data_IF_312726246904
#
_entry.id   IF_312726246904
#
_cell.length_a   1.000
_cell.length_b   1.000
_cell.length_c   1.000
_cell.angle_alpha   90.00
_cell.angle_beta   90.00
_cell.angle_gamma   90.00
#
_symmetry.space_group_name_H-M   'P 1'
#
loop_
_entity.id
_entity.type
_entity.pdbx_description
1 polymer ?
#
# COMPACT_ATOMS: atom_id res chain seq x y z
N UNK A 1 -19.35 -18.35 -31.16
CA UNK A 1 -19.19 -17.24 -30.51
C UNK A 1 -18.37 -18.52 -29.39
N UNK A 2 -16.74 -18.11 -29.38
CA UNK A 2 -15.60 -19.19 -28.96
C UNK A 2 -15.95 -18.73 -27.15
N UNK A 3 -15.84 -19.22 -26.33
CA UNK A 3 -16.10 -19.01 -25.04
C UNK A 3 -14.58 -19.00 -25.00
N UNK A 4 -13.52 -17.54 -24.49
CA UNK A 4 -12.62 -17.70 -23.93
C UNK A 4 -12.12 -18.49 -22.44
N UNK A 5 -11.92 -18.80 -22.36
CA UNK A 5 -11.60 -19.66 -20.48
C UNK A 5 -10.08 -18.86 -20.24
N UNK A 6 -10.39 -17.95 -19.50
CA UNK A 6 -9.05 -17.21 -18.68
C UNK A 6 -9.01 -18.39 -17.26
N UNK A 7 -7.65 -19.33 -17.30
CA UNK A 7 -7.61 -19.92 -16.01
C UNK A 7 -6.50 -18.89 -15.39
N UNK A 8 -7.32 -18.35 -14.25
CA UNK A 8 -6.12 -17.36 -13.38
C UNK A 8 -6.05 -18.35 -12.14
N UNK A 9 -4.64 -18.24 -11.59
CA UNK A 9 -3.84 -18.73 -10.58
C UNK A 9 -2.95 -17.21 -9.89
N UNK A 10 -3.93 -17.59 -8.57
CA UNK A 10 -2.80 -16.43 -7.70
C UNK A 10 -0.77 -17.34 -7.32
N UNK A 11 -0.16 -16.12 -8.26
CA UNK A 11 1.29 -16.87 -8.45
C UNK A 11 1.77 -16.19 -7.52
N UNK A 12 1.31 -15.23 -6.68
CA UNK A 12 2.42 -13.83 -5.88
C UNK A 12 2.54 -14.67 -5.08
N UNK A 13 2.37 -15.48 -4.48
CA UNK A 13 2.69 -16.28 -3.35
C UNK A 13 3.09 -15.58 -1.80
N UNK A 14 2.53 -16.38 -0.73
CA UNK A 14 2.48 -16.04 0.50
C UNK A 14 1.07 -15.49 1.31
N UNK A 15 -0.24 -15.86 1.52
CA UNK A 15 -1.05 -15.59 2.10
C UNK A 15 -0.43 -14.83 3.43
N UNK A 16 -1.38 -13.41 3.45
CA UNK A 16 -1.28 -13.21 5.00
C UNK A 16 -2.63 -13.09 5.79
N UNK A 17 -3.22 -12.84 5.51
CA UNK A 17 -4.75 -13.38 6.65
C UNK A 17 -4.64 -14.81 6.92
N UNK A 18 -4.59 -14.82 8.08
CA UNK A 18 -4.57 -16.08 9.10
C UNK A 18 -6.03 -16.44 9.26
N UNK A 19 -7.11 -15.61 9.99
CA UNK A 19 -8.46 -15.34 10.65
C UNK A 19 -8.96 -14.49 9.47
N UNK A 20 -9.67 -14.69 9.05
CA UNK A 20 -11.40 -14.00 8.23
C UNK A 20 -12.49 -13.92 9.59
N UNK A 21 -12.78 -12.50 10.02
CA UNK A 21 -13.45 -12.82 11.27
C UNK A 21 -15.36 -12.07 10.82
N UNK A 22 -14.78 -10.87 10.25
CA UNK A 22 -15.51 -10.16 9.84
C UNK A 22 -15.42 -9.24 8.82
N UNK A 23 -15.97 -9.37 7.60
CA UNK A 23 -15.86 -8.25 5.86
C UNK A 23 -17.04 -7.32 6.11
N UNK A 24 -17.00 -6.39 5.22
CA UNK A 24 -17.65 -5.70 4.68
C UNK A 24 -18.62 -6.31 3.43
N UNK A 25 -20.14 -6.71 3.99
CA UNK A 25 -21.05 -7.60 3.41
C UNK A 25 -20.70 -6.96 1.72
N UNK A 26 -20.36 -7.87 0.93
CA UNK A 26 -20.55 -7.63 -0.69
C UNK A 26 -19.20 -6.83 -0.90
N UNK A 27 -18.38 -6.65 -0.38
CA UNK A 27 -17.06 -6.48 -0.49
C UNK A 27 -16.93 -4.57 -0.91
N UNK A 28 -15.87 -4.44 -1.05
CA UNK A 28 -15.88 -2.83 -1.70
C UNK A 28 -15.41 -2.54 -3.32
N UNK A 29 -15.29 -1.17 -3.46
CA UNK A 29 -15.13 -0.74 -4.99
C UNK A 29 -14.02 -0.15 -4.70
N UNK A 30 -12.75 -0.52 -4.87
CA UNK A 30 -11.63 0.29 -4.58
C UNK A 30 -10.96 1.00 -6.05
N UNK A 31 -11.04 1.90 -5.90
CA UNK A 31 -10.56 3.38 -6.72
C UNK A 31 -8.91 2.75 -7.79
N UNK A 32 -8.80 2.63 -8.82
CA UNK A 32 -7.43 2.22 -9.62
C UNK A 32 -6.80 3.72 -10.32
N UNK A 33 -7.39 5.00 -10.34
CA UNK A 33 -6.88 6.00 -11.08
C UNK A 33 -5.45 6.57 -10.22
N UNK A 34 -5.42 6.55 -8.80
CA UNK A 34 -4.54 6.77 -7.54
C UNK A 34 -3.41 5.55 -7.72
N UNK A 35 -3.37 4.54 -8.41
CA UNK A 35 -2.22 3.46 -7.93
C UNK A 35 -1.65 3.09 -9.11
N UNK A 36 -0.52 3.23 -8.71
CA UNK A 36 1.21 3.14 -9.16
C UNK A 36 1.54 1.45 -9.44
N UNK A 37 0.81 0.29 -8.86
CA UNK A 37 0.97 -0.59 -8.95
C UNK A 37 0.12 -2.08 -9.54
N UNK A 38 0.75 -2.90 -10.22
CA UNK A 38 -0.31 -3.26 -10.73
C UNK A 38 -0.88 -4.95 -10.32
N UNK A 39 -0.63 -4.50 -8.93
CA UNK A 39 -1.20 -5.64 -7.97
C UNK A 39 -1.33 -5.58 -6.88
N UNK A 40 -3.04 -5.20 -6.35
CA UNK A 40 -3.45 -5.00 -4.97
C UNK A 40 -3.16 -6.30 -4.23
N UNK A 41 -2.04 -6.29 -3.24
CA UNK A 41 -1.87 -7.36 -2.28
C UNK A 41 -2.60 -7.70 -1.14
N UNK A 42 -3.08 -9.12 -1.01
CA UNK A 42 -3.88 -9.27 0.58
C UNK A 42 -3.56 -8.57 1.38
N UNK A 43 -3.92 -8.15 2.50
CA UNK A 43 -3.44 -7.46 3.53
C UNK A 43 -3.53 -5.79 3.89
N UNK A 44 -3.49 -5.50 2.21
CA UNK A 44 -3.41 -4.09 1.73
C UNK A 44 -4.45 -3.27 2.54
N UNK A 45 -3.61 -2.27 3.44
CA UNK A 45 -5.08 -1.20 4.37
C UNK A 45 -5.87 -0.56 3.24
N UNK A 46 -7.45 -0.24 3.13
CA UNK A 46 -8.20 0.28 2.80
C UNK A 46 -9.03 1.42 3.67
N UNK A 47 -9.27 2.22 2.43
CA UNK A 47 -9.93 3.48 3.79
C UNK A 47 -11.01 3.73 2.87
N UNK A 48 -12.22 4.53 3.26
CA UNK A 48 -13.19 5.25 2.36
C UNK A 48 -12.48 6.48 1.57
N UNK A 49 -12.78 6.80 0.19
CA UNK A 49 -12.51 7.60 -0.69
C UNK A 49 -13.95 8.78 -1.00
N UNK A 50 -14.04 9.23 -1.83
CA UNK A 50 -14.79 10.20 -2.68
C UNK A 50 -15.39 9.36 -3.38
N UNK A 51 -16.86 9.49 -3.75
CA UNK A 51 -17.71 8.98 -4.54
C UNK A 51 -18.38 7.40 -4.24
N UNK A 52 -18.64 7.28 -3.03
CA UNK A 52 -18.71 5.58 -2.42
C UNK A 52 -17.50 4.74 -3.12
N UNK A 53 -16.51 5.18 -3.61
CA UNK A 53 -15.29 4.46 -3.85
C UNK A 53 -14.26 4.02 -2.92
N UNK A 54 -13.50 3.31 -2.45
CA UNK A 54 -12.52 2.99 -1.62
C UNK A 54 -11.22 3.04 -2.27
N UNK A 55 -9.94 3.74 -1.36
CA UNK A 55 -8.77 4.13 -1.84
C UNK A 55 -7.85 3.25 -1.05
N UNK A 56 -6.85 2.71 -1.60
CA UNK A 56 -5.55 2.05 -0.92
C UNK A 56 -4.44 3.25 -0.01
N UNK A 57 -4.61 3.18 1.61
CA UNK A 57 -3.59 3.65 2.14
C UNK A 57 -1.90 3.05 1.93
N UNK A 58 -1.61 3.79 0.78
CA UNK A 58 -0.48 3.50 0.16
C UNK A 58 0.31 3.32 1.55
N UNK A 59 1.52 2.29 1.28
CA UNK A 59 2.61 2.00 2.02
C UNK A 59 3.87 1.78 1.47
N UNK A 60 4.93 1.67 1.56
CA UNK A 60 6.39 1.10 1.09
C UNK A 60 7.14 0.86 2.47
N UNK A 61 8.09 -0.11 2.20
CA UNK A 61 9.28 -0.52 3.01
C UNK A 61 10.71 0.48 2.69
N UNK A 62 11.42 0.84 3.24
CA UNK A 62 12.40 1.36 3.23
C UNK A 62 13.18 0.02 3.30
N UNK A 63 14.05 -0.60 2.14
CA UNK A 63 14.81 -1.54 2.39
C UNK A 63 16.53 -1.40 2.80
N UNK A 64 16.79 0.28 2.56
CA UNK A 64 18.33 0.37 2.61
C UNK A 64 18.33 1.51 3.97
N UNK A 65 19.20 2.13 4.49
CA UNK A 65 19.40 2.89 5.21
C UNK A 65 19.93 4.49 3.83
N UNK A 66 19.29 5.20 4.58
CA UNK A 66 19.01 6.43 3.68
C UNK A 66 19.92 7.55 4.99
N UNK A 67 20.44 8.30 4.41
CA UNK A 67 21.15 9.72 5.46
C UNK A 67 20.30 10.59 5.32
N UNK A 68 19.73 11.55 6.17
CA UNK A 68 19.38 12.72 6.36
C UNK A 68 19.10 13.06 5.31
N UNK A 69 20.30 13.77 3.84
CA UNK A 69 20.52 14.45 3.41
C UNK A 69 20.00 13.65 1.61
N UNK A 70 19.27 12.36 2.12
CA UNK A 70 19.40 11.51 0.76
C UNK A 70 17.93 11.99 -0.33
N UNK A 71 17.93 11.75 -1.29
CA UNK A 71 16.97 12.15 -1.95
C UNK A 71 16.17 10.97 -2.67
N UNK A 72 17.33 9.52 -2.68
CA UNK A 72 16.67 8.50 -3.38
C UNK A 72 16.24 7.05 -2.32
N UNK A 73 15.01 6.85 -2.40
CA UNK A 73 14.97 5.70 -1.25
C UNK A 73 15.13 4.31 -1.96
N UNK A 74 15.68 3.22 -1.43
CA UNK A 74 15.00 1.64 -2.26
C UNK A 74 13.74 1.17 -1.17
N UNK A 75 13.00 0.96 -2.04
CA UNK A 75 11.44 0.26 -1.26
C UNK A 75 11.67 -1.23 -1.88
N UNK A 76 10.32 -1.67 -1.11
CA UNK A 76 9.99 -3.35 -1.81
C UNK A 76 9.45 -3.08 -2.51
N UNK A 77 9.08 -4.17 -3.22
CA UNK A 77 8.19 -4.56 -4.52
C UNK A 77 6.53 -4.58 -3.69
N UNK A 78 5.98 -3.78 -4.52
CA UNK A 78 4.30 -4.03 -4.04
C UNK A 78 3.35 -2.87 -3.49
N UNK A 79 4.63 -1.52 -3.29
CA UNK A 79 3.42 -0.51 -3.26
C UNK A 79 2.85 0.39 -4.61
N UNK A 80 1.96 0.69 -3.77
CA UNK A 80 1.01 2.00 -5.13
C UNK A 80 0.85 3.09 -5.38
N UNK A 81 2.59 3.89 -4.55
CA UNK A 81 2.55 5.06 -4.98
C UNK A 81 3.60 5.27 -6.29
N UNK A 82 2.64 6.49 -6.74
CA UNK A 82 3.13 6.94 -8.23
C UNK A 82 3.45 8.66 -8.12
N UNK A 83 4.61 8.98 -9.26
CA UNK A 83 4.24 10.44 -9.53
C UNK A 83 3.91 11.57 -9.09
N UNK A 84 4.30 12.57 -8.24
CA UNK A 84 2.94 13.27 -7.58
C UNK A 84 2.73 13.01 -5.88
N UNK A 85 2.62 11.41 -5.88
CA UNK A 85 2.19 10.94 -4.54
C UNK A 85 3.56 12.36 -3.46
N UNK A 86 2.56 12.18 -1.82
CA UNK A 86 4.00 12.25 -1.10
C UNK A 86 4.48 11.51 -0.34
N UNK A 87 5.64 10.86 -0.81
CA UNK A 87 6.39 10.08 0.32
C UNK A 87 6.53 10.29 1.52
N UNK A 88 6.44 10.13 3.00
CA UNK A 88 6.42 10.48 4.38
C UNK A 88 6.66 9.29 4.83
N UNK A 89 7.46 9.21 6.06
CA UNK A 89 7.83 8.28 7.63
C UNK A 89 7.08 9.11 8.61
N UNK A 90 7.65 8.08 9.82
CA UNK A 90 7.41 8.50 10.71
C UNK A 90 7.54 9.94 11.43
N UNK A 91 9.20 10.31 11.29
CA UNK A 91 9.42 11.49 12.04
C UNK A 91 9.59 12.25 10.90
N UNK A 92 9.55 11.85 9.48
CA UNK A 92 9.55 13.36 8.30
C UNK A 92 8.19 13.32 7.82
N UNK A 93 8.34 14.47 7.34
CA UNK A 93 6.89 15.40 6.57
C UNK A 93 7.30 15.06 4.98
N UNK A 94 5.97 14.83 4.39
CA UNK A 94 5.97 14.42 3.37
C UNK A 94 6.61 14.56 2.04
N UNK A 95 7.33 14.49 1.35
CA UNK A 95 7.83 15.05 0.11
C UNK A 95 7.38 15.05 -1.20
N UNK A 96 7.47 15.46 -2.14
CA UNK A 96 6.91 15.01 -3.83
C UNK A 96 7.63 13.91 -3.96
N UNK A 97 7.04 12.86 -4.59
CA UNK A 97 7.96 12.01 -5.62
C UNK A 97 7.78 12.26 -6.79
N UNK A 98 9.03 12.36 -7.66
CA UNK A 98 9.45 13.18 -9.04
C UNK A 98 9.75 12.05 -9.66
N UNK A 99 10.06 10.57 -9.16
CA UNK A 99 10.27 9.65 -9.97
C UNK A 99 10.33 8.57 -9.56
N UNK A 100 10.00 7.36 -10.35
CA UNK A 100 10.09 6.14 -9.63
C UNK A 100 10.70 4.65 -10.36
N UNK A 101 11.73 4.88 -10.21
CA UNK A 101 12.58 3.23 -11.46
C UNK A 101 11.93 1.76 -10.78
N UNK A 102 10.99 1.40 -11.32
CA UNK A 102 10.84 -0.01 -11.49
C UNK A 102 11.32 -1.56 -12.33
N UNK A 103 12.96 -0.94 -12.74
CA UNK A 103 13.40 -2.03 -13.34
C UNK A 103 14.44 -2.85 -13.08
N UNK A 104 14.55 -2.29 -11.65
CA UNK A 104 14.96 -3.76 -10.56
C UNK A 104 13.81 -5.22 -10.47
N UNK A 105 14.31 -6.12 -10.46
CA UNK A 105 13.30 -7.16 -9.72
C UNK A 105 12.52 -7.54 -8.60
N UNK A 106 13.72 -6.82 -7.48
CA UNK A 106 13.84 -7.21 -6.48
C UNK A 106 13.42 -5.23 -5.65
N UNK A 107 13.51 -4.54 -5.65
CA UNK A 107 12.95 -3.59 -5.59
C UNK A 107 12.57 -2.33 -6.70
N UNK A 108 11.80 -1.02 -6.00
CA UNK A 108 11.60 -0.49 -6.55
C UNK A 108 12.64 0.82 -5.67
N UNK A 109 12.94 2.24 -6.66
CA UNK A 109 14.15 3.77 -6.01
C UNK A 109 12.97 4.48 -6.53
N UNK A 110 12.49 5.15 -5.20
CA UNK A 110 11.82 6.27 -5.61
C UNK A 110 12.73 7.55 -5.04
N UNK A 111 12.46 8.41 -5.91
CA UNK A 111 13.14 9.63 -6.09
C UNK A 111 12.34 11.09 -5.98
N UNK A 112 13.13 11.68 -4.64
CA UNK A 112 11.82 12.35 -4.03
C UNK A 112 12.79 13.95 -4.54
N UNK A 113 11.63 15.11 -4.93
CA UNK A 113 11.83 16.58 -5.13
C UNK A 113 13.19 17.26 -4.14
N UNK A 114 12.79 17.00 -3.01
CA UNK A 114 13.49 17.07 -1.79
C UNK A 114 14.15 16.18 -0.50
N UNK A 115 15.20 16.27 -0.04
CA UNK A 115 15.41 15.26 0.76
C UNK A 115 14.33 15.25 2.39
N UNK A 116 13.88 14.31 2.90
CA UNK A 116 13.15 14.16 4.11
C UNK A 116 13.54 14.83 5.24
N UNK A 117 15.18 15.15 5.08
CA UNK A 117 15.98 15.76 6.26
C UNK A 117 16.29 14.98 7.96
N UNK A 118 15.76 14.05 7.69
CA UNK A 118 16.02 12.61 8.54
C UNK A 118 16.33 11.51 8.37
N UNK A 119 16.94 11.01 9.07
CA UNK A 119 17.65 9.64 7.68
C UNK A 119 16.71 8.24 8.44
N UNK A 120 16.68 7.61 7.21
CA UNK A 120 15.46 6.92 7.43
C UNK A 120 16.58 5.13 7.32
N UNK A 121 15.99 4.68 8.10
CA UNK A 121 16.44 3.59 8.38
C UNK A 121 15.81 1.97 7.89
N UNK A 122 16.40 1.54 7.21
CA UNK A 122 15.70 -0.25 6.54
C UNK A 122 14.67 -0.68 7.69
N UNK A 123 13.53 -1.14 7.23
CA UNK A 123 12.69 -1.60 7.89
C UNK A 123 11.24 -0.46 8.06
N UNK A 124 11.76 0.59 8.02
CA UNK A 124 10.72 1.99 8.12
C UNK A 124 9.79 1.72 7.25
N UNK A 125 8.26 1.81 7.81
CA UNK A 125 7.46 1.73 6.80
C UNK A 125 7.00 3.56 6.63
N UNK A 126 7.35 3.49 5.06
CA UNK A 126 6.98 5.02 4.36
C UNK A 126 5.66 4.91 4.28
N UNK A 127 5.07 6.12 3.91
CA UNK A 127 3.47 6.16 3.59
C UNK A 127 2.81 7.27 3.00
N UNK A 128 2.05 7.23 2.06
CA UNK A 128 1.18 8.78 1.24
C UNK A 128 0.96 9.26 2.58
N UNK A 129 1.16 10.60 2.81
CA UNK A 129 0.64 11.60 2.93
C UNK A 129 -0.07 12.62 2.33
N UNK A 130 -1.55 13.33 3.28
CA UNK A 130 -1.79 13.93 2.78
C UNK A 130 -1.38 15.17 2.11
N UNK A 131 -0.45 15.91 2.52
CA UNK A 131 0.32 17.58 2.59
C UNK A 131 1.87 17.16 3.00
N UNK A 132 2.59 18.52 3.01
CA UNK A 132 3.61 18.29 3.59
C UNK A 132 3.59 18.16 4.86
N UNK A 133 3.29 17.04 5.69
CA UNK A 133 2.81 16.63 6.98
C UNK A 133 3.10 15.29 7.50
N UNK A 134 2.77 14.49 8.02
CA UNK A 134 2.99 13.23 8.08
C UNK A 134 1.32 12.77 8.88
N UNK A 135 0.32 13.48 8.03
CA UNK A 135 -0.86 12.49 8.33
C UNK A 135 -0.97 11.84 6.67
N UNK A 136 -1.54 10.48 7.67
CA UNK A 136 -2.39 9.44 6.04
C UNK A 136 -3.14 10.57 5.49
N UNK A 137 -3.33 10.41 3.93
CA UNK A 137 -3.96 10.65 2.95
C UNK A 137 -5.26 10.06 2.88
N UNK A 138 -5.18 8.76 3.42
CA UNK A 138 -6.32 7.69 3.57
C UNK A 138 -5.97 7.26 4.72
N UNK A 139 -7.41 7.70 5.23
CA UNK A 139 -7.36 6.81 6.87
C UNK A 139 -7.91 5.31 7.05
N UNK A 140 -7.09 4.28 7.22
CA UNK A 140 -7.65 3.01 6.78
C UNK A 140 -8.76 2.06 7.52
N UNK A 141 -9.49 1.68 7.01
CA UNK A 141 -10.67 1.25 7.89
C UNK A 141 -10.53 -0.47 7.95
N UNK A 142 -10.46 -0.72 6.60
CA UNK A 142 -10.26 -2.68 6.18
C UNK A 142 -9.45 -2.81 6.05
N UNK A 143 -8.70 -3.94 5.32
CA UNK A 143 -7.82 -4.70 4.54
C UNK A 143 -8.34 -5.92 3.68
N UNK A 144 -7.30 -5.32 2.71
CA UNK A 144 -7.88 -6.35 1.20
C UNK A 144 -7.64 -8.03 1.22
N UNK A 145 -8.88 -8.31 1.54
CA UNK A 145 -9.00 -9.91 1.68
C UNK A 145 -8.32 -10.72 0.45
N UNK A 146 -7.75 -10.60 -0.33
CA UNK A 146 -7.27 -10.98 -1.75
C UNK A 146 -6.71 -10.78 -2.45
N UNK A 147 -5.83 -11.21 -3.24
CA UNK A 147 -4.60 -10.22 -4.32
C UNK A 147 -5.60 -10.28 -5.46
N UNK A 148 -5.66 -8.97 -5.87
CA UNK A 148 -6.18 -8.58 -6.99
C UNK A 148 -5.27 -7.81 -8.13
N UNK A 149 -5.51 -8.26 -9.61
CA UNK A 149 -4.91 -7.95 -10.18
C UNK A 149 -5.44 -6.30 -10.70
N UNK A 150 -4.43 -5.42 -11.19
CA UNK A 150 -4.83 -3.93 -10.66
C UNK A 150 -4.81 -4.11 -12.63
N UNK A 151 -6.36 -3.62 -13.04
CA UNK A 151 -5.95 -3.24 -14.47
C UNK A 151 -6.29 -1.88 -14.36
N UNK A 152 -5.67 -1.02 -15.74
CA UNK A 152 -5.81 0.34 -15.60
C UNK A 152 -7.65 0.72 -16.21
N UNK A 153 -7.69 1.46 -15.70
CA UNK A 153 -9.15 2.17 -16.43
C UNK A 153 -10.15 1.22 -15.67
N UNK A 154 -10.32 0.38 -15.12
CA UNK A 154 -11.35 -0.98 -14.43
C UNK A 154 -11.35 -0.19 -12.79
N UNK A 155 -12.11 0.05 -11.74
CA UNK A 155 -12.28 -0.26 -10.33
C UNK A 155 -12.26 -1.48 -10.19
N UNK A 156 -11.55 -1.44 -9.16
CA UNK A 156 -11.58 -3.11 -8.63
C UNK A 156 -12.71 -3.83 -7.65
N UNK A 157 -13.47 -4.87 -7.79
CA UNK A 157 -14.22 -5.30 -6.58
C UNK A 157 -12.97 -6.32 -5.89
N UNK A 158 -13.16 -5.36 -4.26
CA UNK A 158 -12.19 -6.23 -3.33
C UNK A 158 -12.58 -6.75 -2.26
N UNK A 159 -12.55 -8.07 -1.82
CA UNK A 159 -13.01 -8.76 -0.69
C UNK A 159 -12.41 -7.65 0.27
N UNK A 160 -13.16 -7.44 1.77
CA UNK A 160 -12.86 -6.19 2.65
C UNK A 160 -13.06 -6.86 4.16
N UNK A 161 -11.92 -6.76 4.89
CA UNK A 161 -12.24 -7.49 6.19
C UNK A 161 -11.98 -6.29 7.45
N UNK A 162 -12.70 -6.44 8.14
CA UNK A 162 -12.74 -5.04 9.17
C UNK A 162 -12.28 -5.73 10.65
N UNK A 163 -12.29 -7.51 10.90
CA UNK A 163 -11.55 -7.76 11.67
C UNK A 163 -11.39 -8.94 11.50
N UNK A 164 -9.94 -9.27 11.64
CA UNK A 164 -9.16 -10.48 11.30
C UNK A 164 -8.00 -11.04 11.84
N UNK A 165 -6.85 -11.49 11.78
CA UNK A 165 -5.63 -11.94 12.10
C UNK A 165 -4.86 -12.06 10.76
N UNK A 166 -3.51 -10.80 10.56
CA UNK A 166 -2.89 -10.73 9.74
C UNK A 166 -1.37 -10.91 10.06
N UNK A 167 -0.85 -11.90 9.76
CA UNK A 167 0.81 -12.44 9.97
C UNK A 167 1.59 -10.99 9.26
N UNK A 168 2.11 -9.89 10.01
CA UNK A 168 3.16 -9.31 8.92
C UNK A 168 3.85 -9.18 8.47
N UNK A 169 4.58 -10.42 8.58
CA UNK A 169 6.07 -10.54 7.68
C UNK A 169 5.35 -10.42 6.24
N UNK A 170 4.57 -11.08 5.53
CA UNK A 170 4.17 -11.42 4.58
C UNK A 170 3.45 -10.80 3.83
N UNK A 171 2.58 -9.55 4.78
CA UNK A 171 1.67 -8.24 4.84
C UNK A 171 2.53 -7.32 4.34
N UNK A 172 1.78 -6.11 3.00
CA UNK A 172 2.30 -5.07 2.91
C UNK A 172 2.42 -4.26 4.22
N UNK A 173 3.83 -3.55 4.60
CA UNK A 173 4.32 -2.98 5.90
C UNK A 173 3.08 -1.94 6.27
N UNK A 174 2.78 -1.79 7.79
CA UNK A 174 2.20 -0.79 8.05
C UNK A 174 3.20 -0.62 9.57
N UNK A 175 2.42 1.01 9.91
CA UNK A 175 3.04 1.89 10.62
C UNK A 175 2.28 1.89 11.90
N UNK A 176 2.32 2.48 13.44
CA UNK A 176 1.67 2.26 14.21
C UNK A 176 0.17 3.33 14.79
N UNK A 177 0.56 3.77 13.44
CA UNK A 177 -0.93 4.84 12.68
C UNK A 177 -1.94 4.00 12.33
N UNK A 178 -1.34 2.92 11.16
CA UNK A 178 -2.48 2.12 10.51
C UNK A 178 -2.60 1.32 11.43
N UNK A 179 -1.74 0.62 11.96
CA UNK A 179 -2.24 -0.56 13.17
C UNK A 179 -3.48 -0.11 13.89
N UNK A 180 -2.82 1.36 14.64
CA UNK A 180 -4.04 1.80 15.54
C UNK A 180 -5.17 2.08 14.85
N UNK A 181 -6.04 2.05 13.38
CA UNK A 181 -6.81 2.97 12.50
C UNK A 181 -7.79 1.89 12.38
N UNK A 182 -6.62 0.39 11.97
CA UNK A 182 -7.23 -0.72 11.98
C UNK A 182 -7.64 -1.59 13.50
N UNK A 183 -8.61 -0.97 14.05
CA UNK A 183 -8.82 -1.51 15.47
C UNK A 183 -9.52 -2.90 15.65
N UNK A 184 -9.71 -3.53 14.76
CA UNK A 184 -10.39 -4.71 14.62
C UNK A 184 -9.29 -5.90 13.90
N UNK A 185 -7.88 -5.70 13.54
CA UNK A 185 -6.88 -6.51 12.99
C UNK A 185 -5.82 -6.48 13.76
N UNK A 186 -5.84 -7.52 14.58
CA UNK A 186 -4.28 -8.25 14.71
C UNK A 186 -3.49 -8.23 14.03
N UNK A 187 -2.34 -7.81 13.93
CA UNK A 187 -0.90 -8.29 13.23
C UNK A 187 0.22 -8.68 13.93
N UNK A 188 0.25 -10.37 13.80
CA UNK A 188 1.01 -11.07 14.64
C UNK A 188 2.76 -11.34 13.60
#
# INVERSE_FOLDING_TARGET
MALSIKRQKDNRLIKCVLHRVADIPGGVTVSVVDLGGSALFEGTPIGKGQGGLYKVCKTAQVITDATATATTYEIAKGHHFKVGDRFAAEDANGQAITAIDKSDALKDVVTLGTTLGTAITAGTCAFESSGANKTLKVSPIAFAGSNEDVASGDNLFVSAWVIGVVNAANAPIVNATIKSALKGVVYV
#
